data_IF_756416289687
#
_entry.id   IF_756416289687
#
_cell.length_a   1.000
_cell.length_b   1.000
_cell.length_c   1.000
_cell.angle_alpha   90.00
_cell.angle_beta   90.00
_cell.angle_gamma   90.00
#
_symmetry.space_group_name_H-M   'P 1'
#
loop_
_entity.id
_entity.type
_entity.pdbx_description
1 polymer ?
#
# COMPACT_ATOMS: atom_id res chain seq x y z
N UNK A 1 4.75 12.78 -13.45
CA UNK A 1 4.62 10.81 -13.21
C UNK A 1 3.36 10.53 -14.12
N UNK A 2 3.58 9.79 -14.97
CA UNK A 2 2.33 9.64 -16.00
C UNK A 2 1.42 8.82 -14.47
N UNK A 3 0.33 8.72 -15.23
CA UNK A 3 -0.91 8.39 -14.37
C UNK A 3 -2.05 7.37 -14.81
N UNK A 4 -1.72 6.27 -14.27
CA UNK A 4 -1.66 4.61 -14.20
C UNK A 4 -3.37 4.19 -13.63
N UNK A 5 -4.52 3.38 -14.20
CA UNK A 5 -5.15 2.88 -13.08
C UNK A 5 -5.66 1.91 -13.70
N UNK A 6 -6.20 0.43 -12.50
CA UNK A 6 -6.97 -0.66 -12.85
C UNK A 6 -7.94 -0.34 -12.36
N UNK A 7 -9.17 -0.06 -13.21
CA UNK A 7 -10.38 -0.27 -12.07
C UNK A 7 -11.73 -1.39 -12.64
N UNK A 8 -11.82 -2.11 -11.53
CA UNK A 8 -12.64 -3.21 -11.22
C UNK A 8 -14.33 -2.47 -11.29
N UNK A 9 -14.59 -1.10 -11.39
CA UNK A 9 -15.76 -0.64 -11.44
C UNK A 9 -16.60 -1.00 -12.83
N UNK A 10 -17.81 -1.38 -12.87
CA UNK A 10 -18.59 -1.75 -13.94
C UNK A 10 -19.05 0.09 -14.61
N UNK A 11 -18.88 -0.14 -15.96
CA UNK A 11 -19.25 1.32 -16.41
C UNK A 11 -20.54 1.67 -16.63
N UNK A 12 -21.28 0.91 -16.38
CA UNK A 12 -23.05 1.44 -16.12
C UNK A 12 -23.67 1.70 -14.52
N UNK A 13 -22.70 1.20 -13.77
CA UNK A 13 -22.75 1.67 -12.31
C UNK A 13 -21.45 1.50 -11.74
N UNK A 14 -20.70 2.37 -10.86
CA UNK A 14 -19.62 2.74 -10.48
C UNK A 14 -19.33 2.34 -8.80
N UNK A 15 -20.72 1.73 -8.52
CA UNK A 15 -20.92 0.95 -7.33
C UNK A 15 -20.62 -0.98 -7.35
N UNK A 16 -20.82 -1.57 -8.79
CA UNK A 16 -20.73 -2.57 -9.07
C UNK A 16 -19.08 -3.31 -9.41
N UNK A 17 -19.07 -4.36 -9.11
CA UNK A 17 -17.69 -4.93 -9.94
C UNK A 17 -18.15 -5.18 -11.46
N UNK A 18 -17.58 -4.74 -12.24
CA UNK A 18 -17.38 -5.47 -13.50
C UNK A 18 -16.04 -5.33 -14.17
N UNK A 19 -15.54 -5.94 -15.45
CA UNK A 19 -14.67 -6.42 -16.26
C UNK A 19 -13.47 -5.56 -15.65
N UNK A 20 -12.14 -5.98 -15.58
CA UNK A 20 -10.90 -4.92 -15.38
C UNK A 20 -10.91 -4.04 -16.83
N UNK A 21 -10.83 -2.59 -16.08
CA UNK A 21 -10.51 -1.72 -17.39
C UNK A 21 -8.69 -1.25 -16.61
N UNK A 22 -8.44 -1.12 -17.84
CA UNK A 22 -6.74 -0.67 -18.08
C UNK A 22 -6.75 0.99 -18.54
N UNK A 23 -6.71 1.92 -17.37
CA UNK A 23 -6.55 3.40 -18.29
C UNK A 23 -5.56 3.55 -17.79
N UNK A 24 -5.21 4.92 -18.50
CA UNK A 24 -4.81 5.96 -18.71
C UNK A 24 -5.09 7.63 -18.11
N UNK A 25 -4.57 8.00 -17.00
CA UNK A 25 -5.37 8.91 -17.13
C UNK A 25 -4.27 10.27 -17.48
N UNK A 26 -4.92 11.11 -18.01
CA UNK A 26 -4.18 12.45 -18.25
C UNK A 26 -3.67 13.77 -17.56
N UNK A 27 -3.77 14.49 -17.27
CA UNK A 27 -3.27 15.53 -16.24
C UNK A 27 -4.69 16.43 -16.28
N UNK A 28 -5.18 16.39 -16.79
CA UNK A 28 -6.01 16.91 -17.54
C UNK A 28 -7.53 16.16 -16.27
N UNK A 29 -7.30 14.81 -16.21
CA UNK A 29 -8.08 13.73 -15.32
C UNK A 29 -8.75 13.19 -16.73
N UNK A 30 -8.62 13.15 -17.55
CA UNK A 30 -9.07 12.25 -19.07
C UNK A 30 -8.90 11.36 -18.45
N UNK A 31 -9.67 10.13 -18.69
CA UNK A 31 -9.49 8.56 -19.09
C UNK A 31 -9.18 8.04 -20.26
N UNK A 32 -8.57 7.26 -20.57
CA UNK A 32 -8.14 6.63 -22.08
C UNK A 32 -7.87 4.87 -21.42
N UNK A 33 -9.15 4.18 -21.62
CA UNK A 33 -9.05 2.96 -21.75
C UNK A 33 -7.78 2.12 -22.69
N UNK A 34 -7.01 1.28 -22.18
CA UNK A 34 -6.52 0.67 -23.02
C UNK A 34 -6.45 -0.84 -23.02
N UNK A 35 -6.05 -1.45 -24.32
CA UNK A 35 -5.82 -2.90 -23.99
C UNK A 35 -4.69 -3.54 -23.20
N UNK A 36 -4.91 -4.67 -22.02
CA UNK A 36 -4.07 -5.11 -21.22
C UNK A 36 -2.36 -4.91 -21.83
N UNK A 37 -2.19 -5.34 -22.99
CA UNK A 37 -0.87 -5.29 -23.67
C UNK A 37 -0.69 -3.81 -24.26
N UNK A 38 -1.32 -3.27 -24.37
CA UNK A 38 -0.86 -1.62 -24.90
C UNK A 38 -0.54 -1.16 -23.01
N UNK A 39 -1.35 -1.18 -22.29
CA UNK A 39 -1.34 -0.50 -21.13
C UNK A 39 -0.27 -0.99 -20.13
N UNK A 40 0.20 -2.48 -20.32
CA UNK A 40 1.60 -2.64 -19.56
C UNK A 40 2.73 -2.05 -20.21
N UNK A 41 2.74 -1.97 -21.92
CA UNK A 41 3.92 -1.63 -22.57
C UNK A 41 4.02 0.09 -22.22
N UNK A 42 2.55 1.02 -21.91
CA UNK A 42 2.51 2.04 -21.43
C UNK A 42 3.25 2.21 -20.41
N UNK A 43 2.95 1.66 -19.37
CA UNK A 43 3.67 1.49 -17.76
C UNK A 43 5.25 0.96 -18.14
N UNK A 44 5.62 0.09 -18.78
CA UNK A 44 6.52 -0.51 -18.76
C UNK A 44 7.64 0.94 -19.48
N UNK A 45 7.22 1.79 -20.67
CA UNK A 45 7.26 2.62 -21.54
C UNK A 45 8.09 3.88 -20.59
N UNK A 46 6.86 3.84 -19.51
CA UNK A 46 7.38 5.32 -18.46
C UNK A 46 8.40 5.01 -17.73
N UNK A 47 9.05 4.26 -17.98
CA UNK A 47 10.58 4.47 -16.57
C UNK A 47 11.65 4.64 -17.70
N UNK A 48 12.04 5.74 -16.92
CA UNK A 48 13.38 6.04 -17.33
C UNK A 48 14.61 5.42 -17.77
N UNK A 49 15.00 4.91 -16.57
CA UNK A 49 15.76 4.18 -16.40
C UNK A 49 15.86 2.75 -17.57
N UNK A 50 16.76 2.32 -17.61
CA UNK A 50 17.36 0.91 -18.13
C UNK A 50 18.11 0.43 -18.39
N UNK A 51 17.91 -1.23 -18.26
CA UNK A 51 19.30 -2.20 -17.80
C UNK A 51 20.08 -1.70 -19.09
N UNK A 52 21.33 -2.49 -19.21
CA UNK A 52 22.49 -2.26 -20.21
C UNK A 52 21.54 -2.97 -21.69
N UNK A 53 20.68 -3.98 -21.62
CA UNK A 53 20.05 -4.20 -22.26
C UNK A 53 18.92 -3.85 -22.90
N UNK A 54 18.68 -2.36 -22.80
CA UNK A 54 17.80 -1.51 -22.88
C UNK A 54 16.19 -1.94 -22.42
N UNK A 55 15.91 -2.86 -21.05
CA UNK A 55 14.84 -2.99 -20.51
C UNK A 55 14.18 -2.19 -19.47
N UNK A 56 13.27 -2.22 -19.44
CA UNK A 56 12.73 -1.23 -18.08
C UNK A 56 13.54 -1.27 -16.56
N UNK A 57 13.74 -0.66 -15.93
CA UNK A 57 14.67 -0.77 -14.32
C UNK A 57 13.82 0.03 -13.83
N UNK A 58 13.86 0.15 -12.41
CA UNK A 58 13.05 1.25 -11.56
C UNK A 58 11.73 0.24 -10.46
N UNK A 59 11.27 1.38 -9.88
CA UNK A 59 10.17 0.89 -9.00
C UNK A 59 8.66 0.70 -9.60
N UNK A 60 7.71 -0.02 -9.35
CA UNK A 60 6.45 0.40 -9.45
C UNK A 60 5.58 -0.01 -8.58
N UNK A 61 4.51 1.16 -8.04
CA UNK A 61 4.07 1.46 -6.80
C UNK A 61 2.62 1.00 -7.18
N UNK A 62 1.91 -0.42 -6.71
CA UNK A 62 0.23 -0.13 -6.70
C UNK A 62 -0.62 0.38 -5.56
N UNK A 63 -0.73 1.38 -5.73
CA UNK A 63 -1.90 1.93 -4.81
C UNK A 63 -3.25 1.10 -4.28
N UNK A 64 -3.60 0.64 -3.40
CA UNK A 64 -4.98 0.28 -2.78
C UNK A 64 -5.86 1.41 -2.31
N UNK A 65 -6.80 1.48 -2.65
CA UNK A 65 -7.50 3.07 -2.05
C UNK A 65 -7.85 2.33 -1.06
N UNK A 66 -8.87 2.78 0.61
CA UNK A 66 -9.66 2.59 1.25
C UNK A 66 -11.14 2.00 1.06
N UNK A 67 -11.87 2.03 2.43
CA UNK A 67 -13.28 1.94 2.05
C UNK A 67 -14.10 3.13 1.84
N UNK A 68 -15.07 3.87 1.58
CA UNK A 68 -16.25 4.24 0.96
C UNK A 68 -14.97 5.99 0.31
N UNK A 69 -14.73 5.18 -1.24
CA UNK A 69 -13.87 5.90 -1.50
C UNK A 69 -14.62 6.29 -2.99
N UNK A 70 -15.21 7.32 -3.61
CA UNK A 70 -16.11 7.01 -4.89
C UNK A 70 -15.04 7.15 -6.06
N UNK A 71 -15.15 6.60 -7.71
CA UNK A 71 -14.35 6.87 -8.90
C UNK A 71 -13.69 8.28 -8.95
N UNK A 72 -14.20 9.43 -8.53
CA UNK A 72 -13.88 10.60 -8.66
C UNK A 72 -12.64 11.04 -6.94
N UNK A 73 -13.11 9.91 -5.94
CA UNK A 73 -12.07 10.40 -4.91
C UNK A 73 -10.93 9.52 -5.10
N UNK A 74 -10.81 8.34 -6.11
CA UNK A 74 -9.80 7.66 -5.89
C UNK A 74 -8.93 8.09 -7.15
N UNK A 75 -9.12 9.07 -8.31
CA UNK A 75 -8.34 10.11 -9.25
C UNK A 75 -8.34 10.79 -8.57
N UNK A 76 -8.97 11.79 -7.29
CA UNK A 76 -7.97 12.55 -7.06
C UNK A 76 -6.98 11.71 -5.99
N UNK A 77 -7.30 11.24 -5.49
CA UNK A 77 -6.19 10.44 -4.16
C UNK A 77 -5.23 9.63 -4.91
N UNK A 78 -5.64 9.35 -6.19
CA UNK A 78 -3.98 8.92 -7.59
C UNK A 78 -3.12 10.35 -7.68
N UNK A 79 -4.04 11.56 -7.85
CA UNK A 79 -3.04 12.64 -8.59
C UNK A 79 -2.31 13.00 -7.09
N UNK A 80 -3.18 13.16 -6.13
CA UNK A 80 -2.26 13.87 -4.71
C UNK A 80 -1.20 12.98 -3.98
N UNK A 81 -1.54 11.52 -4.38
CA UNK A 81 -0.28 10.51 -3.89
C UNK A 81 0.75 10.62 -4.75
N UNK A 82 0.74 10.48 -6.23
CA UNK A 82 1.97 11.00 -6.60
C UNK A 82 2.69 12.17 -6.98
N UNK A 83 1.69 13.77 -6.42
CA UNK A 83 2.30 14.81 -5.99
C UNK A 83 3.24 14.68 -4.93
N UNK A 84 2.72 14.21 -4.01
CA UNK A 84 3.21 13.86 -2.47
C UNK A 84 4.56 12.90 -2.91
N UNK A 85 4.34 11.66 -3.16
CA UNK A 85 5.70 10.89 -3.66
C UNK A 85 6.77 11.89 -4.70
N UNK A 86 6.17 12.21 -5.52
CA UNK A 86 7.19 13.16 -6.03
C UNK A 86 8.06 14.63 -5.46
N UNK A 87 7.34 14.98 -4.63
CA UNK A 87 7.77 15.87 -3.81
C UNK A 87 8.99 15.52 -2.78
N UNK A 88 8.61 14.17 -2.58
CA UNK A 88 9.71 13.31 -1.65
C UNK A 88 10.75 12.78 -2.41
N UNK A 89 10.84 12.68 -3.88
CA UNK A 89 11.83 12.16 -4.51
C UNK A 89 11.92 11.27 -4.63
N UNK A 90 10.71 10.44 -5.01
CA UNK A 90 10.32 9.10 -5.36
C UNK A 90 9.99 9.34 -6.50
N UNK A 91 10.86 8.65 -7.61
CA UNK A 91 11.39 8.39 -9.48
C UNK A 91 10.23 6.85 -9.97
N UNK A 92 9.53 6.40 -9.29
CA UNK A 92 9.00 5.06 -9.89
C UNK A 92 7.61 5.46 -10.60
N UNK A 93 7.25 4.50 -11.24
CA UNK A 93 5.58 4.60 -11.59
C UNK A 93 4.34 4.13 -10.91
N UNK A 94 3.42 4.84 -10.37
CA UNK A 94 2.33 4.85 -9.53
C UNK A 94 1.53 4.31 -10.38
N UNK A 95 0.42 3.03 -9.85
CA UNK A 95 -0.59 3.02 -10.60
C UNK A 95 -1.71 2.70 -9.30
N UNK A 96 -3.09 3.14 -9.61
CA UNK A 96 -4.00 3.26 -8.33
C UNK A 96 -4.88 1.73 -8.87
N UNK A 97 -5.29 1.23 -8.14
CA UNK A 97 -6.11 0.11 -8.17
C UNK A 97 -7.31 0.49 -7.83
N UNK A 98 -8.11 0.51 -8.05
CA UNK A 98 -9.54 1.02 -8.15
C UNK A 98 -10.75 -0.05 -7.80
N UNK A 99 -11.22 -0.17 -7.00
CA UNK A 99 -12.39 -1.69 -6.27
C UNK A 99 -13.71 -0.94 -6.24
N UNK A 100 -14.98 -1.15 -6.32
CA UNK A 100 -15.97 -0.53 -5.82
C UNK A 100 -16.14 -0.73 -4.12
N UNK A 101 -15.60 0.09 -3.88
CA UNK A 101 -15.96 0.52 -2.06
C UNK A 101 -17.30 1.88 -2.39
N UNK A 102 -18.23 1.00 -1.37
CA UNK A 102 -19.63 1.76 -2.29
C UNK A 102 -19.57 3.40 -2.04
N UNK A 103 -18.89 3.95 -1.43
CA UNK A 103 -18.91 5.41 -1.08
C UNK A 103 -19.63 5.60 -0.14
N UNK A 104 -20.26 4.72 0.74
CA UNK A 104 -21.71 4.39 1.72
C UNK A 104 -20.75 4.04 3.34
N UNK A 105 -21.35 4.63 4.18
CA UNK A 105 -20.61 4.12 5.68
C UNK A 105 -21.84 2.75 6.05
N UNK A 106 -22.88 2.81 5.53
CA UNK A 106 -23.91 1.48 5.79
C UNK A 106 -23.48 0.30 5.22
N UNK A 107 -22.20 0.04 4.14
CA UNK A 107 -21.89 -0.88 3.13
C UNK A 107 -21.21 -1.85 3.32
N UNK A 108 -20.71 -1.53 4.69
CA UNK A 108 -19.39 -2.34 5.35
C UNK A 108 -19.22 -3.87 4.91
N UNK A 109 -20.68 -4.81 5.07
CA UNK A 109 -20.81 -6.18 4.55
C UNK A 109 -20.78 -6.29 3.34
N UNK A 110 -21.09 -5.31 2.59
CA UNK A 110 -21.38 -5.67 1.37
C UNK A 110 -20.18 -5.13 0.30
N UNK A 111 -19.13 -4.29 0.63
CA UNK A 111 -17.87 -3.76 0.72
C UNK A 111 -16.92 -5.03 0.65
N UNK A 112 -17.42 -5.89 1.61
CA UNK A 112 -16.22 -6.80 2.26
C UNK A 112 -16.11 -8.02 0.99
N UNK A 113 -17.55 -8.24 0.00
CA UNK A 113 -17.74 -8.96 -0.79
C UNK A 113 -17.02 -8.64 -1.71
N UNK A 114 -17.26 -7.22 -2.37
CA UNK A 114 -16.51 -6.38 -3.90
C UNK A 114 -15.15 -6.95 -3.36
N UNK A 115 -14.47 -6.49 -1.95
CA UNK A 115 -13.09 -6.86 -2.05
C UNK A 115 -12.32 -7.52 -1.93
N UNK A 116 -13.36 -9.10 -1.72
CA UNK A 116 -12.98 -10.17 -1.57
C UNK A 116 -12.86 -10.45 -3.11
N UNK A 117 -14.19 -10.38 -4.17
CA UNK A 117 -14.14 -10.45 -5.99
C UNK A 117 -13.39 -9.33 -6.52
N UNK A 118 -12.94 -8.47 -5.77
CA UNK A 118 -11.60 -7.83 -6.41
C UNK A 118 -10.38 -8.33 -6.28
N UNK A 119 -10.00 -9.10 -5.11
CA UNK A 119 -8.83 -9.62 -4.55
C UNK A 119 -7.77 -10.07 -5.96
N UNK A 120 -8.75 -11.32 -6.56
CA UNK A 120 -7.93 -11.84 -7.45
C UNK A 120 -7.32 -11.00 -8.59
N UNK A 121 -8.20 -10.33 -9.20
CA UNK A 121 -7.56 -9.48 -9.73
C UNK A 121 -6.17 -8.52 -9.74
N UNK A 122 -6.23 -8.31 -8.76
CA UNK A 122 -4.96 -7.42 -8.23
C UNK A 122 -3.75 -8.54 -8.28
N UNK A 123 -3.86 -9.75 -8.45
CA UNK A 123 -2.69 -10.67 -8.45
C UNK A 123 -3.13 -10.94 -10.10
N UNK A 124 -4.22 -11.13 -10.61
CA UNK A 124 -4.31 -12.21 -12.05
C UNK A 124 -3.95 -11.01 -12.92
N UNK A 125 -4.71 -9.70 -12.85
CA UNK A 125 -4.46 -8.30 -13.92
C UNK A 125 -4.10 -7.32 -13.56
N UNK A 126 -3.29 -7.21 -12.29
CA UNK A 126 -1.80 -6.08 -11.76
C UNK A 126 -0.62 -7.19 -11.55
N UNK A 127 -0.23 -7.45 -10.26
CA UNK A 127 1.02 -8.06 -10.44
C UNK A 127 1.80 -9.00 -11.06
N UNK A 128 0.46 -10.00 -11.56
CA UNK A 128 1.45 -10.76 -12.57
C UNK A 128 1.99 -10.67 -14.11
N UNK A 129 1.29 -9.03 -14.28
CA UNK A 129 2.08 -8.76 -15.49
C UNK A 129 3.74 -7.60 -15.60
N UNK A 130 3.76 -7.94 -14.13
CA UNK A 130 4.90 -7.32 -13.74
C UNK A 130 5.89 -7.68 -13.04
N UNK A 131 6.00 -9.02 -12.45
CA UNK A 131 7.12 -9.66 -11.40
C UNK A 131 8.21 -10.35 -12.19
N UNK A 132 9.01 -10.37 -11.91
CA UNK A 132 10.75 -10.77 -12.80
C UNK A 132 10.05 -12.10 -13.16
N UNK A 133 9.77 -13.14 -12.53
CA UNK A 133 9.43 -14.60 -13.16
C UNK A 133 8.76 -14.64 -14.37
N UNK A 134 8.29 -13.34 -14.93
CA UNK A 134 7.35 -13.57 -15.99
C UNK A 134 8.02 -12.84 -17.15
N UNK A 135 9.15 -11.93 -16.91
CA UNK A 135 9.50 -10.90 -17.60
C UNK A 135 11.29 -11.15 -17.64
N UNK A 136 11.54 -11.81 -18.17
CA UNK A 136 12.96 -12.33 -18.00
C UNK A 136 13.76 -11.37 -18.51
N UNK A 137 15.09 -10.84 -17.71
CA UNK A 137 15.67 -9.66 -17.17
C UNK A 137 15.34 -8.16 -17.06
N UNK A 138 13.79 -8.03 -16.88
CA UNK A 138 13.24 -6.51 -16.27
C UNK A 138 13.76 -6.46 -14.88
N UNK A 139 13.97 -5.76 -14.27
CA UNK A 139 14.27 -5.08 -13.15
C UNK A 139 13.64 -4.28 -12.96
N UNK A 140 12.22 -4.31 -12.78
CA UNK A 140 11.09 -3.34 -12.20
C UNK A 140 10.56 -4.45 -10.84
N UNK A 141 10.75 -3.26 -9.90
CA UNK A 141 10.43 -3.67 -8.59
C UNK A 141 8.96 -3.61 -8.20
N UNK A 142 8.26 -4.13 -8.07
CA UNK A 142 6.55 -4.13 -7.55
C UNK A 142 6.97 -4.23 -6.11
N UNK A 143 6.08 -2.72 -5.36
CA UNK A 143 5.44 -2.52 -4.31
C UNK A 143 3.72 -2.02 -3.86
N UNK A 144 3.39 -2.31 -2.91
CA UNK A 144 1.91 -2.20 -3.03
C UNK A 144 1.97 -1.49 -1.62
N UNK A 145 1.01 -0.08 -1.61
CA UNK A 145 0.64 0.53 -0.40
C UNK A 145 -0.91 0.14 -0.49
N UNK A 146 -1.25 -0.08 0.61
CA UNK A 146 -2.78 -0.24 0.86
C UNK A 146 -3.59 0.32 1.96
N UNK A 147 -4.28 1.59 1.89
CA UNK A 147 -5.08 2.11 3.08
C UNK A 147 -5.84 1.47 3.49
N UNK A 148 -6.45 1.27 5.15
CA UNK A 148 -7.62 0.83 5.40
C UNK A 148 -7.80 -0.25 4.75
N UNK A 149 -9.19 -0.40 4.56
CA UNK A 149 -9.88 -1.65 3.67
C UNK A 149 -9.08 -2.33 2.36
N UNK A 150 -8.71 -1.18 1.78
CA UNK A 150 -7.60 -1.93 1.04
C UNK A 150 -6.74 -2.68 1.56
N UNK A 151 -6.21 -2.81 2.74
CA UNK A 151 -4.88 -3.67 3.11
C UNK A 151 -6.21 -4.91 3.62
N UNK A 152 -7.46 -4.93 3.63
CA UNK A 152 -7.99 -6.23 3.76
C UNK A 152 -8.29 -6.68 1.69
N UNK A 153 -8.38 -6.02 0.78
CA UNK A 153 -8.12 -6.69 -0.53
C UNK A 153 -6.98 -7.23 -0.84
N UNK A 154 -5.56 -6.59 -0.23
CA UNK A 154 -4.22 -7.10 -0.65
C UNK A 154 -4.31 -8.42 0.61
N UNK A 155 -4.79 -8.46 1.49
CA UNK A 155 -4.88 -9.74 2.10
C UNK A 155 -5.59 -10.66 1.26
N UNK A 156 -6.43 -10.43 0.93
CA UNK A 156 -7.33 -11.49 0.37
C UNK A 156 -6.42 -11.84 -1.00
N UNK A 157 -6.21 -11.40 -1.55
CA UNK A 157 -5.01 -11.29 -3.00
C UNK A 157 -3.81 -12.37 -3.19
N UNK A 158 -3.23 -12.08 -1.82
CA UNK A 158 -1.90 -13.38 -1.17
C UNK A 158 -2.92 -14.27 -0.72
N UNK A 159 -4.16 -14.35 -0.19
CA UNK A 159 -4.80 -15.77 0.12
C UNK A 159 -5.09 -16.47 -1.15
N UNK A 160 -5.36 -15.93 -2.22
CA UNK A 160 -5.81 -16.48 -3.07
C UNK A 160 -4.62 -17.03 -4.35
N UNK A 161 -3.39 -15.91 -4.28
CA UNK A 161 -2.19 -16.35 -4.59
C UNK A 161 -1.36 -17.39 -4.27
N UNK A 162 -1.78 -17.66 -2.99
CA UNK A 162 -1.05 -18.85 -1.90
C UNK A 162 -2.27 -20.33 -2.44
N UNK A 163 -3.47 -19.95 -2.85
CA UNK A 163 -3.91 -21.11 -3.01
C UNK A 163 -4.31 -21.38 -4.20
N UNK A 164 -4.19 -20.58 -5.40
CA UNK A 164 -3.90 -20.99 -6.96
C UNK A 164 -2.37 -21.46 -6.93
N UNK A 165 -2.78 -23.09 -7.44
CA UNK A 165 -1.60 -24.11 -7.78
C UNK A 165 -0.79 -23.50 -8.93
N UNK A 166 -1.37 -22.65 -9.73
CA UNK A 166 0.04 -22.25 -10.45
C UNK A 166 0.37 -21.12 -10.47
N UNK A 167 0.22 -20.02 -9.66
CA UNK A 167 0.39 -19.08 -8.86
C UNK A 167 1.80 -19.26 -7.75
N UNK A 168 1.73 -20.49 -6.80
CA UNK A 168 1.59 -20.68 -5.82
C UNK A 168 3.26 -21.67 -6.28
N UNK A 169 3.32 -22.09 -7.21
CA UNK A 169 4.50 -22.45 -7.73
C UNK A 169 5.60 -22.46 -8.55
N UNK A 170 5.08 -20.72 -9.22
CA UNK A 170 6.28 -19.63 -9.34
C UNK A 170 6.43 -18.92 -8.28
N UNK A 171 8.26 -19.14 -8.46
CA UNK A 171 9.11 -18.27 -7.47
C UNK A 171 8.39 -16.72 -8.17
N UNK A 172 7.94 -16.20 -6.96
CA UNK A 172 7.75 -14.61 -7.46
C UNK A 172 7.59 -14.06 -6.11
N UNK A 173 7.56 -12.80 -6.10
CA UNK A 173 7.49 -11.46 -4.68
C UNK A 173 7.70 -10.64 -5.22
N UNK A 174 7.20 -9.16 -4.30
CA UNK A 174 6.89 -7.96 -4.00
C UNK A 174 8.13 -7.67 -2.94
N UNK A 175 8.38 -6.58 -3.81
CA UNK A 175 9.86 -5.55 -2.54
C UNK A 175 9.33 -5.02 -1.48
N UNK A 176 7.99 -4.58 -1.90
CA UNK A 176 7.62 -3.81 -0.25
C UNK A 176 6.04 -3.97 -0.37
N UNK A 177 5.49 -4.27 0.76
CA UNK A 177 3.82 -3.86 1.41
C UNK A 177 4.02 -2.52 2.37
N UNK A 178 3.09 -1.90 2.30
CA UNK A 178 3.11 -0.74 3.15
C UNK A 178 1.60 -0.70 3.32
N UNK A 179 1.32 -1.33 4.53
CA UNK A 179 -0.42 -1.10 4.91
C UNK A 179 -0.32 0.13 5.88
N UNK A 180 -1.15 1.20 5.63
CA UNK A 180 -1.48 2.37 6.23
C UNK A 180 -2.70 1.98 6.88
N UNK A 181 -2.97 2.59 7.92
CA UNK A 181 -4.14 2.42 8.83
C UNK A 181 -5.12 0.85 8.59
N UNK A 182 -4.36 -0.11 8.47
CA UNK A 182 -4.86 -1.28 7.62
C UNK A 182 -5.49 -1.85 8.40
N UNK A 183 -7.02 -2.13 7.61
CA UNK A 183 -8.10 -3.24 8.00
C UNK A 183 -7.59 -4.80 7.83
N UNK A 184 -6.76 -4.79 8.85
CA UNK A 184 -6.58 -6.62 8.79
C UNK A 184 -6.62 -7.13 10.04
N UNK A 185 -6.96 -7.93 10.71
CA UNK A 185 -6.62 -8.68 11.90
C UNK A 185 -5.85 -8.61 12.39
N UNK A 186 -4.86 -8.27 13.70
CA UNK A 186 -3.66 -8.35 13.99
C UNK A 186 -2.50 -9.41 14.10
N UNK A 187 -3.84 -10.17 14.75
CA UNK A 187 -3.78 -12.16 15.14
C UNK A 187 -3.23 -12.38 13.40
N UNK A 188 -3.84 -12.23 12.43
CA UNK A 188 -3.75 -12.84 11.38
C UNK A 188 -2.11 -12.65 10.82
N UNK A 189 -1.88 -11.79 11.29
CA UNK A 189 -0.32 -11.35 10.95
C UNK A 189 0.69 -12.05 11.76
N UNK A 190 0.20 -12.71 12.71
CA UNK A 190 1.45 -13.46 13.05
C UNK A 190 1.66 -15.07 12.28
N UNK A 191 3.03 -15.46 12.68
CA UNK A 191 3.82 -16.35 11.87
C UNK A 191 3.38 -17.67 11.51
N UNK A 192 2.57 -18.00 12.47
CA UNK A 192 1.94 -19.07 12.29
C UNK A 192 0.39 -18.96 12.00
N UNK A 193 0.11 -17.93 11.50
CA UNK A 193 -1.47 -17.62 10.89
C UNK A 193 -1.09 -17.63 9.48
N UNK A 194 -2.56 -17.46 8.56
CA UNK A 194 -2.46 -17.32 7.57
C UNK A 194 -1.93 -15.93 6.43
N UNK A 195 -2.22 -14.28 7.02
CA UNK A 195 -1.91 -13.64 6.26
C UNK A 195 -0.34 -13.92 7.11
N UNK A 196 0.36 -13.67 7.94
CA UNK A 196 1.95 -13.80 8.56
C UNK A 196 2.41 -14.55 7.33
N UNK A 197 2.13 -15.96 7.18
CA UNK A 197 2.26 -17.01 6.01
C UNK A 197 2.72 -16.73 4.74
N UNK A 198 1.25 -16.24 4.25
CA UNK A 198 1.41 -15.91 2.85
C UNK A 198 2.22 -14.44 2.47
N UNK A 199 2.34 -13.06 3.35
CA UNK A 199 3.01 -11.99 3.12
C UNK A 199 4.74 -12.95 3.66
N UNK A 200 4.84 -13.16 4.05
CA UNK A 200 6.56 -13.52 4.51
C UNK A 200 7.03 -14.62 3.40
N UNK A 201 5.95 -15.31 2.29
CA UNK A 201 6.28 -15.90 1.23
C UNK A 201 7.34 -15.03 0.42
N UNK A 202 6.04 -14.28 -0.08
CA UNK A 202 5.43 -13.43 -1.02
C UNK A 202 6.06 -11.86 -1.08
N UNK A 203 6.39 -11.34 0.07
CA UNK A 203 6.79 -10.15 0.30
C UNK A 203 8.09 -9.72 0.64
N UNK A 204 8.81 -9.23 0.04
CA UNK A 204 10.31 -9.02 0.79
C UNK A 204 10.45 -8.07 2.18
N UNK A 205 9.39 -7.59 2.08
CA UNK A 205 9.02 -6.53 3.47
C UNK A 205 7.48 -5.84 3.92
N UNK A 206 6.95 -6.18 4.62
CA UNK A 206 5.86 -6.05 5.26
C UNK A 206 6.16 -4.76 6.06
N UNK A 207 5.40 -3.54 6.17
CA UNK A 207 5.80 -2.66 7.13
C UNK A 207 4.43 -1.83 7.60
N UNK A 208 3.65 -1.87 8.43
CA UNK A 208 2.75 -1.66 8.97
C UNK A 208 2.56 0.01 9.79
N UNK A 209 2.38 0.95 9.31
CA UNK A 209 1.79 2.81 10.01
C UNK A 209 0.64 2.30 10.82
N UNK A 210 0.95 2.24 12.08
CA UNK A 210 -0.67 2.01 12.67
C UNK A 210 -0.86 3.61 13.92
N UNK A 211 -1.75 3.89 14.19
CA UNK A 211 -2.29 4.45 14.98
C UNK A 211 -3.54 4.26 15.94
N UNK A 212 -2.87 4.53 17.52
CA UNK A 212 -3.51 4.10 18.64
C UNK A 212 -4.47 4.59 18.44
N UNK A 213 -5.04 5.92 18.42
CA UNK A 213 -6.06 6.89 18.48
C UNK A 213 -7.05 6.99 17.52
N UNK A 214 -6.49 5.63 16.09
CA UNK A 214 -7.98 5.82 15.26
C UNK A 214 -9.13 4.61 15.62
N UNK A 215 -9.73 5.28 15.73
CA UNK A 215 -11.25 4.77 16.44
C UNK A 215 -12.10 4.02 15.34
N UNK A 216 -11.85 4.50 14.18
CA UNK A 216 -12.33 3.36 13.09
C UNK A 216 -12.01 2.26 12.92
N UNK A 217 -10.91 1.87 13.21
CA UNK A 217 -10.42 0.51 13.98
C UNK A 217 -10.92 -0.36 15.18
N UNK A 218 -11.84 0.54 15.63
CA UNK A 218 -12.29 -0.44 16.88
C UNK A 218 -13.23 -1.53 16.62
N UNK A 219 -13.94 -0.96 15.29
CA UNK A 219 -15.15 -1.60 14.41
C UNK A 219 -14.34 -3.22 14.62
N UNK A 220 -14.57 -3.70 15.47
CA UNK A 220 -13.84 -5.19 15.25
C UNK A 220 -14.91 -6.22 14.20
N UNK A 221 -14.04 -6.82 13.40
CA UNK A 221 -14.90 -8.45 13.27
C UNK A 221 -14.99 -9.24 14.65
N UNK A 222 -16.05 -9.97 14.37
CA UNK A 222 -16.10 -10.94 15.99
C UNK A 222 -15.73 -12.15 14.91
N UNK A 223 -14.52 -12.62 15.03
CA UNK A 223 -13.85 -14.14 14.97
C UNK A 223 -14.40 -14.96 16.41
N UNK A 224 -14.79 -15.81 16.13
CA UNK A 224 -15.54 -16.97 17.25
C UNK A 224 -16.43 -15.86 18.49
N UNK A 225 -16.98 -14.83 18.16
CA UNK A 225 -17.78 -13.76 19.17
C UNK A 225 -16.75 -13.33 19.73
N UNK A 226 -15.59 -12.80 19.79
CA UNK A 226 -14.60 -12.34 20.18
C UNK A 226 -14.22 -10.86 19.16
N UNK A 227 -13.83 -9.75 19.78
CA UNK A 227 -13.04 -8.73 18.93
C UNK A 227 -12.02 -9.12 18.25
N UNK A 228 -11.43 -9.04 17.26
CA UNK A 228 -10.13 -8.89 17.03
C UNK A 228 -9.64 -7.92 16.59
N UNK A 229 -8.49 -7.26 17.52
CA UNK A 229 -7.45 -6.10 17.30
C UNK A 229 -6.77 -5.86 15.86
N UNK A 230 -7.43 -4.40 15.45
CA UNK A 230 -6.94 -4.63 13.78
C UNK A 230 -5.32 -3.75 13.86
N UNK A 231 -4.81 -3.99 12.55
CA UNK A 231 -3.26 -3.92 12.91
C UNK A 231 -3.08 -2.30 12.70
N UNK A 232 -3.88 -1.62 11.80
CA UNK A 232 -4.17 -0.29 11.80
C UNK A 232 -4.19 0.31 13.20
N UNK A 233 -4.50 0.10 13.89
CA UNK A 233 -4.75 0.32 15.08
C UNK A 233 -3.42 0.13 16.49
N UNK A 234 -3.68 -0.80 16.50
CA UNK A 234 -2.68 -1.44 17.90
C UNK A 234 -1.39 -2.32 16.69
N UNK A 235 -0.80 -1.64 15.51
CA UNK A 235 0.59 -2.57 15.17
C UNK A 235 0.35 -3.93 15.14
N UNK A 236 1.55 -4.56 14.97
CA UNK A 236 2.04 -5.73 14.84
C UNK A 236 1.94 -6.88 15.95
N UNK A 237 0.99 -8.02 16.05
CA UNK A 237 1.62 -8.97 16.95
C UNK A 237 3.26 -8.97 17.13
N UNK A 238 3.27 -9.76 18.81
CA UNK A 238 4.40 -10.05 18.73
C UNK A 238 5.36 -11.26 18.26
N UNK A 239 4.27 -12.05 17.64
CA UNK A 239 5.09 -12.92 16.79
C UNK A 239 5.16 -13.27 15.59
N UNK A 240 4.99 -11.47 15.01
CA UNK A 240 5.02 -11.56 13.50
C UNK A 240 6.38 -12.08 13.06
N UNK A 241 6.16 -12.47 11.46
CA UNK A 241 7.72 -12.81 11.36
C UNK A 241 8.58 -11.44 11.27
N UNK A 242 10.14 -11.70 10.97
CA UNK A 242 11.27 -11.01 11.49
C UNK A 242 11.14 -9.92 9.71
N UNK A 243 10.44 -10.27 8.87
CA UNK A 243 10.45 -9.53 7.68
C UNK A 243 9.18 -8.08 7.53
N UNK A 244 8.85 -8.42 8.74
CA UNK A 244 7.73 -7.75 9.09
C UNK A 244 7.88 -6.07 10.14
N UNK A 245 7.54 -5.27 9.96
CA UNK A 245 8.06 -4.23 10.53
C UNK A 245 7.00 -2.98 10.83
N UNK A 246 6.86 -2.78 12.18
CA UNK A 246 5.49 -1.88 12.47
C UNK A 246 6.03 -0.31 12.74
N UNK A 247 5.36 0.70 12.68
CA UNK A 247 5.73 2.30 12.70
C UNK A 247 4.59 2.62 13.16
N UNK A 248 4.84 2.96 14.39
CA UNK A 248 4.32 3.03 15.57
C UNK A 248 3.50 5.15 15.23
N UNK A 249 2.52 5.32 15.06
CA UNK A 249 2.69 7.04 14.30
C UNK A 249 1.48 8.38 15.11
N UNK A 250 1.26 7.33 16.19
CA UNK A 250 0.43 8.20 17.14
C UNK A 250 0.73 9.07 17.90
N UNK A 251 2.50 9.35 18.05
CA UNK A 251 3.26 10.73 18.59
C UNK A 251 3.02 11.38 17.77
N UNK A 252 2.69 11.26 16.47
CA UNK A 252 2.76 11.90 15.69
C UNK A 252 1.51 11.86 15.60
N UNK A 253 0.46 11.46 15.42
CA UNK A 253 -0.96 12.46 15.55
C UNK A 253 -1.25 13.30 17.21
N UNK A 254 -0.64 12.91 18.13
CA UNK A 254 -1.01 13.04 19.14
C UNK A 254 -0.10 14.68 19.11
N UNK A 255 0.90 14.93 18.75
CA UNK A 255 1.69 16.27 17.99
C UNK A 255 0.82 16.86 17.07
N UNK A 256 -0.25 17.28 16.60
CA UNK A 256 -0.79 18.02 15.50
C UNK A 256 -1.76 18.89 16.35
N UNK A 257 -1.81 20.09 15.99
CA UNK A 257 -2.58 21.00 16.63
C UNK A 257 -4.01 21.34 15.98
N UNK A 258 -4.78 20.14 16.33
CA UNK A 258 -5.87 19.63 16.05
C UNK A 258 -7.00 20.57 17.59
N UNK A 259 -8.05 20.93 17.42
CA UNK A 259 -9.22 20.87 17.98
C UNK A 259 -9.65 19.71 18.65
N UNK A 260 -10.39 19.73 20.15
CA UNK A 260 -10.98 18.24 20.08
C UNK A 260 -12.17 17.66 19.14
N UNK A 261 -13.07 18.57 18.50
CA UNK A 261 -13.81 18.41 17.29
C UNK A 261 -13.20 17.76 16.41
N UNK A 262 -11.97 18.17 15.62
CA UNK A 262 -10.68 17.25 14.65
C UNK A 262 -10.10 15.93 15.47
N UNK A 263 -10.09 16.09 16.44
CA UNK A 263 -9.28 14.79 17.02
C UNK A 263 -10.36 13.48 17.24
N UNK A 264 -11.73 13.77 17.83
CA UNK A 264 -12.30 12.94 18.09
C UNK A 264 -13.41 12.61 16.52
N UNK A 265 -12.98 13.44 15.78
CA UNK A 265 -13.24 12.73 14.22
C UNK A 265 -12.99 11.37 13.62
N UNK A 266 -13.44 10.37 13.80
CA UNK A 266 -12.79 8.96 13.36
C UNK A 266 -12.09 9.24 12.01
N UNK A 267 -12.59 9.71 11.25
CA UNK A 267 -11.92 10.07 9.17
C UNK A 267 -10.60 10.97 10.02
N UNK A 268 -10.37 11.50 10.51
CA UNK A 268 -9.29 12.52 11.31
C UNK A 268 -8.41 11.87 11.48
N UNK A 269 -7.99 10.91 12.30
CA UNK A 269 -7.23 9.78 13.10
C UNK A 269 -6.77 8.77 11.87
N UNK A 270 -7.95 8.33 11.36
CA UNK A 270 -7.65 7.38 10.26
C UNK A 270 -6.71 7.64 8.79
N UNK A 271 -7.22 8.68 8.26
CA UNK A 271 -6.59 9.55 7.15
C UNK A 271 -5.29 10.68 7.52
N UNK A 272 -4.93 10.86 8.78
CA UNK A 272 -3.94 12.03 8.70
C UNK A 272 -2.61 11.92 8.22
N UNK A 273 -2.27 10.72 8.05
CA UNK A 273 -1.27 9.79 7.26
C UNK A 273 -0.44 10.92 5.97
N UNK A 274 -1.63 10.96 5.29
CA UNK A 274 -1.28 11.39 3.63
C UNK A 274 -0.93 13.15 3.92
N UNK A 275 -1.76 13.53 4.96
CA UNK A 275 -1.25 15.17 5.18
C UNK A 275 0.34 15.37 5.54
N UNK A 276 0.86 14.14 6.31
CA UNK A 276 2.13 14.50 7.17
C UNK A 276 3.44 14.04 6.31
N UNK A 277 4.11 15.21 5.83
CA UNK A 277 5.53 15.05 5.28
C UNK A 277 6.65 14.08 6.42
N UNK A 278 6.44 14.10 7.47
CA UNK A 278 6.73 12.91 7.89
C UNK A 278 6.93 11.40 7.94
N UNK A 279 5.27 11.20 7.66
CA UNK A 279 5.08 9.83 6.65
C UNK A 279 5.72 9.57 5.39
N UNK A 280 5.38 10.47 4.44
CA UNK A 280 6.04 10.22 2.93
C UNK A 280 7.22 10.51 2.89
N UNK A 281 8.17 11.04 3.96
CA UNK A 281 9.69 10.65 3.79
C UNK A 281 9.76 9.10 4.30
N UNK A 282 9.41 8.56 5.23
CA UNK A 282 9.42 7.33 6.03
C UNK A 282 8.89 6.62 4.49
N UNK A 283 7.71 6.90 3.76
CA UNK A 283 7.23 5.92 2.59
C UNK A 283 7.70 5.77 2.05
N UNK A 284 8.75 7.16 1.14
CA UNK A 284 9.75 7.00 -0.08
C UNK A 284 10.75 5.78 0.53
N UNK A 285 11.46 6.38 1.85
CA UNK A 285 12.82 5.85 1.85
C UNK A 285 12.30 3.98 2.33
N UNK A 286 11.18 3.77 2.60
CA UNK A 286 10.85 2.83 2.58
C UNK A 286 10.43 1.58 1.03
N UNK A 287 10.15 2.23 0.26
CA UNK A 287 9.43 1.72 -0.63
C UNK A 287 11.06 1.60 -1.78
N UNK A 288 11.84 3.07 -1.34
CA UNK A 288 13.26 2.57 -2.05
C UNK A 288 13.90 1.17 -1.73
N UNK A 289 13.89 0.54 -0.26
CA UNK A 289 14.44 -0.07 0.12
C UNK A 289 15.92 -0.62 0.17
N UNK A 290 16.29 0.26 -0.24
CA UNK A 290 18.24 -0.10 -0.51
C UNK A 290 18.74 0.31 1.02
N UNK A 291 18.57 0.68 1.77
CA UNK A 291 18.70 0.64 3.31
C UNK A 291 17.72 0.02 3.92
N UNK A 292 18.48 -0.49 5.86
CA UNK A 292 17.87 -1.34 6.35
C UNK A 292 16.69 -0.76 7.03
N UNK A 293 15.97 -0.67 7.69
CA UNK A 293 14.68 -0.12 8.54
C UNK A 293 15.36 0.11 9.51
N UNK A 294 16.11 0.07 10.48
CA UNK A 294 16.97 0.59 11.40
C UNK A 294 17.55 1.62 11.23
N UNK A 295 17.92 2.32 10.01
CA UNK A 295 18.85 3.14 9.56
C UNK A 295 18.14 4.33 8.56
N UNK A 296 16.82 3.93 8.79
CA UNK A 296 15.24 4.89 8.19
C UNK A 296 15.95 6.04 9.04
N UNK A 297 16.15 7.48 8.78
CA UNK A 297 16.51 8.36 10.00
C UNK A 297 14.77 9.20 10.46
N UNK A 298 13.96 8.91 9.69
CA UNK A 298 12.60 9.15 9.83
C UNK A 298 11.95 8.25 10.93
N UNK A 299 12.84 6.97 11.72
CA UNK A 299 12.13 6.31 12.44
C UNK A 299 13.17 6.50 14.15
N UNK A 300 12.46 5.80 15.39
CA UNK A 300 13.37 5.96 17.16
C UNK A 300 12.45 4.51 17.21
N UNK A 301 13.47 3.79 17.44
CA UNK A 301 12.98 2.24 18.16
C UNK A 301 12.09 2.68 19.30
N UNK A 302 10.70 1.29 19.37
CA UNK A 302 9.58 1.55 20.08
C UNK A 302 10.02 0.59 21.13
N UNK A 303 10.56 0.90 22.24
CA UNK A 303 11.10 0.01 23.29
C UNK A 303 12.25 -1.12 22.77
N UNK A 304 11.90 -2.36 23.06
CA UNK A 304 13.33 -3.20 22.72
C UNK A 304 13.15 -4.63 21.76
N UNK A 305 12.12 -5.06 21.00
CA UNK A 305 11.35 -5.48 20.20
C UNK A 305 11.73 -5.06 18.86
N UNK A 306 12.65 -5.83 18.56
CA UNK A 306 13.44 -5.96 16.88
C UNK A 306 12.20 -5.27 16.29
N UNK A 307 12.33 -4.66 14.89
CA UNK A 307 11.26 -4.14 14.04
C UNK A 307 10.07 -3.18 14.37
N UNK A 308 10.19 -2.71 15.69
CA UNK A 308 9.24 -1.64 16.39
C UNK A 308 9.52 -0.70 16.22
N UNK A 309 9.54 0.40 15.86
CA UNK A 309 9.73 1.99 15.86
C UNK A 309 8.65 2.54 15.83
N UNK A 310 8.82 3.79 16.22
CA UNK A 310 7.77 5.37 15.55
C UNK A 310 8.39 5.80 15.07
N UNK A 311 7.48 6.59 14.88
CA UNK A 311 7.99 7.52 13.20
C UNK A 311 7.98 9.24 14.15
N UNK A 312 8.96 9.32 14.04
CA UNK A 312 9.46 10.88 14.91
C UNK A 312 8.69 12.03 14.48
N UNK A 313 8.14 12.59 15.46
CA UNK A 313 7.92 14.25 15.39
C UNK A 313 8.61 14.90 14.87
N UNK A 314 9.89 15.01 15.43
CA UNK A 314 10.86 15.99 15.00
C UNK A 314 10.95 15.49 13.94
N UNK A 315 10.92 16.55 13.02
CA UNK A 315 10.98 16.54 10.99
C UNK A 315 12.87 16.11 11.29
N UNK A 316 13.29 15.38 10.94
CA UNK A 316 14.37 15.26 10.10
C UNK A 316 14.89 16.34 9.61
N UNK A 317 16.33 17.00 9.31
CA UNK A 317 16.78 18.22 8.61
C UNK A 317 16.86 17.57 7.14
N UNK A 318 16.57 18.72 6.17
CA UNK A 318 16.52 17.80 4.53
C UNK A 318 17.93 17.49 4.28
N UNK A 319 18.99 17.76 4.99
CA UNK A 319 20.15 17.13 4.57
C UNK A 319 20.00 15.81 4.71
N UNK A 320 19.65 15.31 6.24
CA UNK A 320 19.89 13.99 6.68
C UNK A 320 18.61 13.13 5.77
N UNK A 321 17.63 14.10 5.49
CA UNK A 321 16.83 13.29 4.56
C UNK A 321 17.72 12.71 3.17
N UNK A 322 17.97 13.75 2.52
CA UNK A 322 18.47 13.65 0.90
C UNK A 322 19.69 12.82 1.01
N UNK A 323 20.85 12.87 2.43
CA UNK A 323 21.51 11.64 2.62
C UNK A 323 21.14 10.17 2.16
N UNK A 324 19.84 10.14 3.31
CA UNK A 324 19.17 8.86 3.50
C UNK A 324 18.30 8.35 2.00
N UNK A 325 18.19 9.32 1.13
CA UNK A 325 17.58 9.19 0.09
C UNK A 325 18.32 8.70 -0.97
N UNK A 326 19.20 9.24 -1.16
CA UNK A 326 20.67 8.74 -2.13
C UNK A 326 21.31 7.28 -1.53
N UNK A 327 21.33 7.13 -0.66
CA UNK A 327 21.77 6.03 -0.01
C UNK A 327 20.37 4.52 -0.29
N UNK A 328 19.78 5.14 -0.06
CA UNK A 328 18.56 3.99 -0.25
C UNK A 328 18.30 3.69 -1.92
N UNK A 329 18.40 4.80 -2.71
CA UNK A 329 18.29 4.80 -3.80
C UNK A 329 19.54 4.30 -3.92
N UNK A 330 20.95 4.26 -4.46
CA UNK A 330 21.98 4.13 -4.87
C UNK A 330 22.19 2.23 -4.19
N UNK A 331 21.48 1.67 -3.02
CA UNK A 331 21.39 0.12 -2.79
C UNK A 331 20.43 -0.98 -3.36
N UNK A 332 19.66 -0.26 -4.75
CA UNK A 332 18.98 -1.17 -5.67
C UNK A 332 19.72 -0.88 -6.92
#
# INVERSE_FOLDING_TARGET
MAAFMISLRAKTDDSKIGPVRYLRIADNGTQTALSPTAWRKAVLDSFTEKTPQGLPRGDLLFYVHGFNTSFKDALKGDAENRARLAAHGWTGVYVSYDWPSLGETLGYYADRSNARASANALIDSALTMFVAALVPDCQVRVSIMAHSMGAFVVRQAFSWAYQDVKTNAKAWSISQLLLVAGDVSQGSLSADQDGGRWFNKYVGRTTIYSNRFDSVLKISDLKNGEPTPRAGRVGLPAEAPASFCDIDCSALFNSLDLSLPERVNPSTAHCFYFDQDAFWRDAVLTLEGGIDRHVIPTRALLGTTDNRFTLKVEAISAAAYQAALQLAQAGN
#
